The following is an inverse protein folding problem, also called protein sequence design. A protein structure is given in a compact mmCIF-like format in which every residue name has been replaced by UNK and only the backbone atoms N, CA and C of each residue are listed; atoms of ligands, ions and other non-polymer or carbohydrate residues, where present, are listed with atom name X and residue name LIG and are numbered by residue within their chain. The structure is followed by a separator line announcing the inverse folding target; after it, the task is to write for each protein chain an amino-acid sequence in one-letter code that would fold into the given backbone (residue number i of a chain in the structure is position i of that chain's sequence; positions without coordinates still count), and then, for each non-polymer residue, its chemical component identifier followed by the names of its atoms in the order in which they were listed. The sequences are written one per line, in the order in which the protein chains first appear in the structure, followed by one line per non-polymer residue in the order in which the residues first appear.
data_IF_899834483912
#
_entry.id   IF_899834483912
#
_cell.length_a   1.000
_cell.length_b   1.000
_cell.length_c   1.000
_cell.angle_alpha   90.00
_cell.angle_beta   90.00
_cell.angle_gamma   90.00
#
_symmetry.space_group_name_H-M   'P 1'
#
loop_
_entity.id
_entity.type
_entity.pdbx_description
1 polymer ?
#
# COMPACT_ATOMS: atom_id res chain seq x y z
N UNK A 1 18.95 -8.32 -1.46
CA UNK A 1 17.23 -7.72 -1.58
C UNK A 1 16.61 -7.90 -0.89
N UNK A 2 16.61 -8.90 0.04
CA UNK A 2 15.20 -9.53 0.98
C UNK A 2 14.81 -7.83 1.79
N UNK A 3 15.68 -7.32 2.40
CA UNK A 3 15.19 -6.05 2.92
C UNK A 3 14.31 -5.19 2.72
N UNK A 4 14.80 -5.40 1.58
CA UNK A 4 13.74 -4.37 0.37
C UNK A 4 12.40 -4.71 0.19
N UNK A 5 12.48 -6.16 -0.30
CA UNK A 5 11.21 -7.16 -0.68
C UNK A 5 10.53 -6.73 0.85
N UNK A 6 10.72 -7.33 1.64
CA UNK A 6 10.25 -7.12 2.79
C UNK A 6 9.21 -5.80 3.56
N UNK A 7 10.26 -4.89 3.40
CA UNK A 7 10.09 -3.47 3.00
C UNK A 7 8.57 -3.03 2.49
N UNK A 8 8.81 -3.34 1.14
CA UNK A 8 7.52 -3.77 0.12
C UNK A 8 6.51 -3.59 0.00
N UNK A 9 6.58 -5.43 1.05
CA UNK A 9 5.14 -6.11 1.46
C UNK A 9 4.72 -5.45 2.61
N UNK A 10 5.22 -4.82 3.36
CA UNK A 10 5.19 -4.27 5.05
C UNK A 10 4.69 -3.07 4.49
N UNK A 11 4.55 -2.11 3.48
CA UNK A 11 3.98 -1.55 2.92
C UNK A 11 2.99 -1.05 2.12
N UNK A 12 2.70 -2.77 1.45
CA UNK A 12 1.88 -3.24 0.66
C UNK A 12 0.26 -3.38 1.60
N UNK A 13 0.52 -3.98 3.08
CA UNK A 13 -0.38 -3.72 3.90
C UNK A 13 -1.08 -3.05 4.60
N UNK A 14 -0.30 -1.58 3.69
CA UNK A 14 -1.32 -0.58 4.45
C UNK A 14 -0.94 -0.03 6.36
N UNK A 15 -1.98 0.84 6.39
CA UNK A 15 -2.27 0.57 7.79
C UNK A 15 -2.56 -0.94 8.85
N UNK A 16 -2.21 -1.96 8.51
CA UNK A 16 -2.68 -3.09 9.02
C UNK A 16 -3.73 -3.98 8.85
N UNK A 17 -4.44 -5.05 9.45
CA UNK A 17 -6.05 -5.72 9.18
C UNK A 17 -6.62 -4.85 9.65
N UNK A 18 -6.84 -4.03 10.71
CA UNK A 18 -7.74 -3.71 11.26
C UNK A 18 -8.15 -2.33 10.65
N UNK A 19 -7.12 -1.30 9.98
CA UNK A 19 -7.38 -0.12 9.24
C UNK A 19 -7.93 -0.56 7.96
N UNK A 20 -7.44 -1.76 7.40
CA UNK A 20 -8.53 -2.31 6.20
C UNK A 20 -9.61 -2.85 6.07
N UNK A 21 -10.23 -3.53 7.31
CA UNK A 21 -11.17 -3.92 7.77
C UNK A 21 -11.91 -3.10 8.27
N UNK A 22 -11.66 -1.56 9.01
CA UNK A 22 -12.83 -0.35 9.50
C UNK A 22 -12.72 0.56 7.48
N UNK A 23 -11.83 0.19 6.94
CA UNK A 23 -11.92 0.72 5.35
C UNK A 23 -13.22 0.22 5.17
N UNK A 24 -12.85 -0.91 4.53
CA UNK A 24 -14.26 -1.41 3.44
C UNK A 24 -15.15 -1.84 4.06
N UNK A 25 -15.47 -1.96 5.98
CA UNK A 25 -16.64 -1.54 6.60
C UNK A 25 -17.22 -0.40 6.10
N UNK A 26 -16.54 0.64 5.35
CA UNK A 26 -17.69 1.63 5.04
C UNK A 26 -17.87 2.26 3.40
N UNK A 27 -18.09 0.59 3.27
CA UNK A 27 -18.46 0.41 1.52
C UNK A 27 -17.30 1.41 0.65
N UNK A 28 -16.04 1.00 0.81
CA UNK A 28 -14.61 1.89 0.11
C UNK A 28 -14.17 1.22 -0.29
N UNK A 29 -13.69 0.40 -1.29
CA UNK A 29 -12.27 0.02 -2.01
C UNK A 29 -11.33 0.58 -1.64
N UNK A 30 -10.20 -0.57 -1.23
CA UNK A 30 -8.49 0.07 -0.65
C UNK A 30 -8.10 0.43 -1.83
N UNK A 31 -7.19 1.56 -1.35
CA UNK A 31 -6.32 2.18 -2.35
C UNK A 31 -5.48 1.31 -3.60
N UNK A 32 -5.30 0.25 -3.60
CA UNK A 32 -4.26 -0.25 -4.32
C UNK A 32 -5.68 -1.17 -5.08
N UNK A 33 -6.80 -1.64 -4.65
CA UNK A 33 -7.46 -2.13 -5.57
C UNK A 33 -7.96 -1.17 -6.51
N UNK A 34 -7.92 0.34 -6.25
CA UNK A 34 -8.89 1.31 -6.79
C UNK A 34 -7.55 1.45 -7.86
N UNK A 35 -6.32 1.05 -7.40
CA UNK A 35 -4.98 1.48 -8.79
C UNK A 35 -5.67 0.25 -9.91
N UNK A 36 -5.61 -0.55 -9.44
CA UNK A 36 -5.64 -2.36 -9.99
C UNK A 36 -7.17 -1.90 -11.07
N UNK A 37 -8.03 -1.50 -10.46
CA UNK A 37 -9.52 -1.06 -11.21
C UNK A 37 -9.55 -0.13 -12.38
N UNK A 38 -8.44 0.86 -12.24
CA UNK A 38 -8.58 2.18 -13.22
C UNK A 38 -7.49 1.61 -14.16
N UNK A 39 -6.22 0.67 -13.83
CA UNK A 39 -5.66 0.46 -15.21
C UNK A 39 -6.40 -0.42 -16.14
N UNK A 40 -6.02 -0.72 -17.29
CA UNK A 40 -6.17 -1.48 -18.31
C UNK A 40 -5.59 -2.77 -17.51
N UNK A 41 -7.22 -4.00 -18.05
CA UNK A 41 -6.70 -5.15 -17.67
C UNK A 41 -5.37 -5.54 -18.36
N UNK A 42 -4.55 -6.06 -17.35
CA UNK A 42 -3.26 -6.64 -17.97
C UNK A 42 -2.00 -5.60 -17.81
N UNK A 43 -2.09 -4.47 -17.60
CA UNK A 43 -0.98 -3.47 -17.96
C UNK A 43 -0.69 -3.68 -16.63
N UNK A 44 0.83 -3.43 -16.60
CA UNK A 44 1.46 -3.06 -15.63
C UNK A 44 1.76 -2.01 -14.65
N UNK A 45 1.96 -2.16 -13.62
CA UNK A 45 1.82 -0.92 -12.73
C UNK A 45 3.35 -0.48 -12.09
N UNK A 46 4.40 0.30 -11.94
CA UNK A 46 5.28 0.79 -11.88
C UNK A 46 5.30 1.05 -10.60
N UNK A 47 5.64 0.96 -9.29
CA UNK A 47 4.87 1.75 -7.69
C UNK A 47 6.10 2.45 -7.99
N UNK A 48 6.25 4.16 -7.69
CA UNK A 48 7.22 4.58 -7.32
C UNK A 48 7.06 4.88 -5.78
N UNK A 49 7.97 5.26 -4.36
CA UNK A 49 7.84 5.14 -3.07
C UNK A 49 7.36 3.90 -2.33
N UNK A 50 7.52 2.72 -3.00
CA UNK A 50 6.95 1.48 -2.34
C UNK A 50 7.42 1.53 -0.85
N UNK A 51 8.93 2.16 -0.77
CA UNK A 51 9.34 1.45 1.12
C UNK A 51 9.37 3.32 1.23
N UNK A 52 8.51 4.19 0.79
CA UNK A 52 9.05 5.41 1.01
C UNK A 52 8.32 5.50 2.91
N UNK A 53 8.86 6.16 3.64
CA UNK A 53 8.91 6.00 5.03
C UNK A 53 9.39 4.83 5.79
N UNK A 54 10.01 4.11 5.60
CA UNK A 54 10.19 2.78 6.21
C UNK A 54 11.09 2.79 7.24
N UNK A 55 11.13 2.18 8.30
CA UNK A 55 11.80 2.43 9.78
C UNK A 55 11.19 3.81 10.29
N UNK A 56 10.63 5.29 9.53
CA UNK A 56 10.30 6.34 10.10
C UNK A 56 8.75 6.25 11.09
N UNK A 57 8.25 7.20 11.94
CA UNK A 57 7.26 7.31 12.66
C UNK A 57 6.84 5.93 12.97
N UNK A 58 7.79 5.37 13.54
CA UNK A 58 7.34 3.45 14.45
C UNK A 58 6.57 2.88 13.43
N UNK A 59 6.65 3.19 11.88
CA UNK A 59 5.74 2.21 11.31
C UNK A 59 4.23 2.92 10.49
N UNK A 60 3.56 3.85 11.38
CA UNK A 60 2.55 4.66 11.10
C UNK A 60 2.38 5.07 10.32
N UNK A 61 3.41 5.39 8.91
CA UNK A 61 2.90 5.74 7.94
C UNK A 61 3.65 4.99 6.47
N UNK A 62 2.53 3.98 6.25
CA UNK A 62 3.40 2.68 5.16
C UNK A 62 3.36 3.86 4.07
N UNK A 63 4.51 3.38 2.84
CA UNK A 63 4.43 4.41 1.87
C UNK A 63 4.29 5.53 1.86
N UNK A 64 4.55 6.05 2.84
CA UNK A 64 4.12 7.52 3.11
C UNK A 64 2.57 8.37 3.19
N UNK A 65 1.58 6.65 2.70
CA UNK A 65 0.40 7.34 2.91
C UNK A 65 -0.28 7.51 1.62
N UNK A 66 0.63 7.49 0.38
CA UNK A 66 0.14 6.95 -0.93
C UNK A 66 0.83 6.10 -1.51
N UNK A 67 0.06 6.16 -2.73
CA UNK A 67 0.65 5.07 -3.43
C UNK A 67 0.41 5.59 -5.47
N UNK A 68 1.89 5.99 -5.70
CA UNK A 68 1.88 6.26 -7.31
C UNK A 68 2.73 5.52 -8.13
#
# INVERSE_FOLDING_TARGET
LETVRAAAEAAALGGGAKARERHVARGKMLPRERVANLLDAGSPFLEVGATAAHGLYDGAAPGAGVIT
#
